data_IF_616101553201
#
_entry.id   IF_616101553201
#
_cell.length_a   1.000
_cell.length_b   1.000
_cell.length_c   1.000
_cell.angle_alpha   90.00
_cell.angle_beta   90.00
_cell.angle_gamma   90.00
#
_symmetry.space_group_name_H-M   'P 1'
#
loop_
_entity.id
_entity.type
_entity.pdbx_description
1 polymer ?
#
# COMPACT_ATOMS: atom_id res chain seq x y z
N UNK A 1 -26.24 -20.42 4.86
CA UNK A 1 -27.06 -19.40 4.36
C UNK A 1 -26.95 -18.54 5.83
N UNK A 2 -26.76 -19.15 7.37
CA UNK A 2 -26.94 -18.13 8.28
C UNK A 2 -25.78 -16.94 8.35
N UNK A 3 -25.02 -18.06 8.95
CA UNK A 3 -23.20 -16.78 9.48
C UNK A 3 -23.78 -15.30 9.12
N UNK A 4 -23.63 -15.28 7.71
CA UNK A 4 -23.23 -13.81 7.21
C UNK A 4 -24.07 -12.67 7.22
N UNK A 5 -25.61 -13.56 7.51
CA UNK A 5 -26.98 -12.61 7.85
C UNK A 5 -27.04 -12.19 9.54
N UNK A 6 -26.54 -13.20 10.19
CA UNK A 6 -26.24 -13.03 11.37
C UNK A 6 -25.22 -12.09 11.82
N UNK A 7 -24.64 -11.72 11.20
CA UNK A 7 -23.27 -11.17 11.24
C UNK A 7 -23.49 -9.58 10.84
N UNK A 8 -24.10 -9.57 9.88
CA UNK A 8 -24.64 -7.91 9.17
C UNK A 8 -25.48 -7.82 10.59
N UNK A 9 -26.94 -8.34 10.57
CA UNK A 9 -27.56 -7.67 11.95
C UNK A 9 -26.69 -7.38 12.85
N UNK A 10 -26.02 -7.69 13.92
CA UNK A 10 -25.32 -7.01 14.78
C UNK A 10 -24.17 -6.53 14.41
N UNK A 11 -23.62 -5.75 13.32
CA UNK A 11 -22.72 -5.16 13.00
C UNK A 11 -23.65 -3.57 13.02
N UNK A 12 -25.22 -3.91 12.54
CA UNK A 12 -25.88 -2.76 12.45
C UNK A 12 -26.58 -2.04 13.73
N UNK A 13 -26.87 -3.65 14.69
CA UNK A 13 -27.33 -2.95 15.66
C UNK A 13 -25.77 -2.05 16.67
N UNK A 14 -24.96 -2.69 16.46
CA UNK A 14 -23.44 -2.07 16.92
C UNK A 14 -23.68 -0.47 16.73
N UNK A 15 -23.73 -0.35 15.41
CA UNK A 15 -23.25 1.31 14.56
C UNK A 15 -24.70 2.13 15.39
N UNK A 16 -25.98 1.58 15.29
CA UNK A 16 -27.36 2.29 15.67
C UNK A 16 -26.83 2.64 17.43
N UNK A 17 -25.97 1.95 18.20
CA UNK A 17 -25.45 2.32 19.40
C UNK A 17 -24.45 3.17 19.73
N UNK A 18 -23.12 3.10 18.25
CA UNK A 18 -22.03 3.98 18.66
C UNK A 18 -22.00 5.38 18.59
N UNK A 19 -21.04 6.07 19.31
CA UNK A 19 -20.49 7.34 19.68
C UNK A 19 -20.36 7.77 18.23
N UNK A 20 -19.61 9.03 17.99
CA UNK A 20 -18.86 9.61 17.08
C UNK A 20 -17.96 8.86 16.79
N UNK A 21 -16.44 8.77 17.87
CA UNK A 21 -15.75 7.90 17.76
C UNK A 21 -15.52 6.95 17.19
N UNK A 22 -16.43 5.98 17.60
CA UNK A 22 -16.22 4.95 17.09
C UNK A 22 -16.97 5.11 15.23
N UNK A 23 -17.92 5.28 15.51
CA UNK A 23 -18.64 5.92 14.01
C UNK A 23 -17.14 6.20 12.77
N UNK A 24 -16.43 7.32 12.93
CA UNK A 24 -15.11 7.70 12.98
C UNK A 24 -14.16 6.34 12.46
N UNK A 25 -13.88 5.61 13.45
CA UNK A 25 -13.11 4.62 13.33
C UNK A 25 -13.67 3.90 12.21
N UNK A 26 -15.07 3.33 11.83
CA UNK A 26 -15.48 2.31 11.11
C UNK A 26 -15.74 3.12 9.65
N UNK A 27 -15.83 4.02 10.01
CA UNK A 27 -15.39 4.11 8.40
C UNK A 27 -14.37 4.92 8.19
N UNK A 28 -13.06 4.88 8.90
CA UNK A 28 -11.88 4.82 8.16
C UNK A 28 -11.81 3.59 8.21
N UNK A 29 -11.72 2.32 8.47
CA UNK A 29 -11.74 1.19 7.98
C UNK A 29 -12.28 0.74 7.20
N UNK A 30 -13.27 1.15 6.71
CA UNK A 30 -14.53 0.81 5.29
C UNK A 30 -13.96 1.01 4.02
N UNK A 31 -13.67 2.51 4.29
CA UNK A 31 -12.65 3.30 3.61
C UNK A 31 -11.20 2.92 2.98
N UNK A 32 -11.01 2.18 4.13
CA UNK A 32 -9.25 1.16 3.92
C UNK A 32 -9.67 -0.09 3.52
N UNK A 33 -11.09 -0.39 3.09
CA UNK A 33 -11.32 -1.79 2.63
C UNK A 33 -11.87 -1.51 0.93
N UNK A 34 -12.30 -0.10 0.76
CA UNK A 34 -12.85 0.20 -0.29
C UNK A 34 -11.86 1.08 -0.98
N UNK A 35 -11.22 1.42 -0.75
CA UNK A 35 -9.73 1.40 -1.37
C UNK A 35 -9.31 -0.01 -1.96
N UNK A 36 -9.99 -0.19 -2.97
CA UNK A 36 -9.05 -1.50 -3.97
C UNK A 36 -7.76 -1.56 -3.26
N UNK A 37 -6.77 -2.42 -2.88
CA UNK A 37 -5.69 -2.69 -2.76
C UNK A 37 -5.23 -2.23 -3.96
N UNK A 38 -4.65 -1.15 -3.98
CA UNK A 38 -3.83 -0.55 -5.21
C UNK A 38 -2.28 -1.34 -5.05
N UNK A 39 -2.52 -2.68 -4.95
CA UNK A 39 -1.41 -3.45 -5.28
C UNK A 39 -0.47 -2.59 -6.93
N UNK A 40 0.71 -3.02 -6.51
CA UNK A 40 1.42 -2.59 -7.92
C UNK A 40 1.00 -3.66 -8.98
N UNK A 41 0.25 -2.91 -10.52
CA UNK A 41 0.02 -3.81 -11.21
C UNK A 41 0.95 -4.73 -11.73
N UNK A 42 0.45 -5.63 -11.76
CA UNK A 42 1.03 -7.35 -12.24
C UNK A 42 3.10 -6.76 -12.93
N UNK A 43 2.60 -5.76 -14.06
CA UNK A 43 3.72 -5.18 -14.64
C UNK A 43 4.30 -4.68 -13.56
N UNK A 44 4.36 -3.93 -12.61
CA UNK A 44 5.29 -2.94 -11.81
C UNK A 44 5.91 -4.17 -11.03
N UNK A 45 5.00 -5.18 -10.40
CA UNK A 45 5.44 -5.91 -9.52
C UNK A 45 6.70 -6.64 -10.50
N UNK A 46 6.66 -7.03 -11.14
CA UNK A 46 7.36 -7.73 -11.87
C UNK A 46 8.87 -7.38 -12.30
N UNK A 47 8.82 -5.74 -12.41
CA UNK A 47 9.97 -5.04 -12.70
C UNK A 47 10.61 -4.83 -11.75
N UNK A 48 9.51 -4.60 -10.39
CA UNK A 48 10.56 -4.89 -8.58
C UNK A 48 11.08 -5.98 -8.61
N UNK A 49 10.50 -7.02 -9.12
CA UNK A 49 10.98 -8.53 -8.16
C UNK A 49 12.02 -9.21 -8.95
N UNK A 50 12.60 -8.15 -10.60
CA UNK A 50 13.73 -8.27 -11.39
C UNK A 50 14.64 -7.68 -10.62
N UNK A 51 14.50 -6.53 -10.09
CA UNK A 51 15.39 -5.71 -9.69
C UNK A 51 15.90 -6.30 -8.58
N UNK A 52 15.12 -6.34 -7.12
CA UNK A 52 15.42 -7.33 -6.01
C UNK A 52 16.00 -8.56 -6.29
N UNK A 53 15.46 -9.23 -7.57
CA UNK A 53 16.61 -10.29 -7.49
C UNK A 53 17.90 -10.18 -8.19
N UNK A 54 18.21 -9.30 -8.66
CA UNK A 54 19.40 -8.17 -9.27
C UNK A 54 19.85 -7.57 -8.52
N UNK A 55 19.70 -6.95 -7.28
CA UNK A 55 20.58 -6.51 -6.07
C UNK A 55 20.71 -7.75 -5.36
N UNK A 56 20.12 -8.90 -5.35
CA UNK A 56 20.37 -10.06 -4.44
C UNK A 56 21.75 -10.62 -4.79
N UNK A 57 22.07 -10.59 -6.39
CA UNK A 57 22.73 -11.37 -6.88
C UNK A 57 24.17 -10.26 -7.22
N UNK A 58 23.75 -9.17 -7.35
CA UNK A 58 24.96 -8.19 -7.57
C UNK A 58 25.02 -6.73 -6.64
N UNK A 59 25.07 -7.42 -5.04
CA UNK A 59 24.86 -5.93 -3.85
C UNK A 59 25.24 -4.99 -4.07
N UNK A 60 26.51 -4.63 -4.76
CA UNK A 60 27.92 -4.06 -4.60
C UNK A 60 27.14 -3.15 -6.15
N UNK A 61 26.78 -3.54 -7.40
CA UNK A 61 26.44 -2.78 -8.44
C UNK A 61 25.41 -1.52 -8.95
N UNK A 62 24.83 -1.48 -7.50
CA UNK A 62 23.52 -0.47 -6.85
C UNK A 62 25.30 0.96 -6.81
N UNK A 63 24.53 2.55 -7.50
CA UNK A 63 25.29 3.39 -7.23
C UNK A 63 24.50 4.20 -6.01
N UNK A 64 25.79 4.33 -5.30
CA UNK A 64 25.30 5.63 -4.02
C UNK A 64 24.45 6.81 -4.44
N UNK A 65 23.38 7.48 -3.21
CA UNK A 65 23.16 8.42 -3.45
C UNK A 65 23.58 9.95 -4.24
N UNK A 66 24.66 9.79 -3.69
CA UNK A 66 25.77 10.91 -3.74
C UNK A 66 25.80 11.11 -5.32
N UNK A 67 26.67 9.87 -5.99
CA UNK A 67 26.75 9.44 -7.06
C UNK A 67 26.05 9.75 -8.34
N UNK A 68 24.86 9.58 -7.63
CA UNK A 68 23.61 9.45 -8.78
C UNK A 68 23.21 11.57 -9.17
N UNK A 69 22.67 11.73 -7.82
CA UNK A 69 22.87 13.16 -7.55
C UNK A 69 24.20 14.31 -8.46
N UNK A 70 24.96 14.01 -7.94
CA UNK A 70 26.19 14.42 -8.82
C UNK A 70 26.05 14.22 -10.32
N UNK A 71 26.06 13.09 -11.15
CA UNK A 71 25.85 12.63 -12.21
C UNK A 71 24.65 13.34 -12.96
N UNK A 72 23.12 13.47 -12.18
CA UNK A 72 21.92 14.33 -12.48
C UNK A 72 22.68 15.69 -12.48
N UNK A 73 23.00 16.41 -11.89
CA UNK A 73 23.57 17.66 -11.85
C UNK A 73 24.44 17.96 -12.54
N UNK A 74 25.36 17.30 -12.98
CA UNK A 74 26.47 17.32 -14.05
C UNK A 74 25.63 17.15 -15.69
N UNK A 75 24.58 16.37 -15.57
CA UNK A 75 23.64 16.13 -16.87
C UNK A 75 23.25 17.61 -17.34
N UNK A 76 22.63 18.09 -16.30
CA UNK A 76 21.22 19.15 -16.49
C UNK A 76 22.05 20.42 -16.19
N UNK A 77 23.10 20.50 -16.45
CA UNK A 77 23.75 21.55 -15.24
C UNK A 77 23.23 22.23 -14.50
N UNK A 78 23.00 21.73 -13.50
CA UNK A 78 22.46 22.27 -12.43
C UNK A 78 22.87 22.47 -11.04
#
# INVERSE_FOLDING_TARGET
>A
MGVTIDLKKQIVEKINSADDKLLRMINALVDSYQEEEVGLSPVHKEILDERVKFHHEHPNDGKSWEEIKNSLMQKYDL
#
